data_IF_976996875692
#
_entry.id   IF_976996875692
#
_cell.length_a   1.000
_cell.length_b   1.000
_cell.length_c   1.000
_cell.angle_alpha   90.00
_cell.angle_beta   90.00
_cell.angle_gamma   90.00
#
_symmetry.space_group_name_H-M   'P 1'
#
loop_
_entity.id
_entity.type
_entity.pdbx_description
1 polymer ?
#
# COMPACT_ATOMS: atom_id res chain seq x y z
N UNK A 1 4.40 53.41 -19.27
CA UNK A 1 5.04 52.72 -18.20
C UNK A 1 4.76 51.35 -17.79
N UNK A 2 5.66 50.82 -18.76
CA UNK A 2 5.54 49.17 -18.90
C UNK A 2 6.36 48.14 -17.89
N UNK A 3 4.68 47.91 -16.89
CA UNK A 3 4.93 46.69 -15.43
C UNK A 3 5.90 46.13 -16.16
N UNK A 4 6.86 46.20 -15.00
CA UNK A 4 8.50 45.23 -15.25
C UNK A 4 8.20 44.18 -13.76
N UNK A 5 6.84 43.95 -13.70
CA UNK A 5 6.31 42.98 -12.93
C UNK A 5 6.21 41.64 -13.28
N UNK A 6 7.91 40.90 -13.38
CA UNK A 6 7.84 39.97 -13.50
C UNK A 6 7.83 39.11 -12.27
N UNK A 7 6.41 38.31 -12.12
CA UNK A 7 6.02 37.76 -11.51
C UNK A 7 6.93 36.73 -10.81
N UNK A 8 7.62 36.57 -9.84
CA UNK A 8 8.38 35.85 -9.62
C UNK A 8 8.04 33.83 -9.62
N UNK A 9 8.39 34.01 -10.46
CA UNK A 9 7.83 32.36 -10.31
C UNK A 9 8.37 32.00 -9.35
N UNK A 10 6.70 31.06 -8.79
CA UNK A 10 6.66 30.32 -7.15
C UNK A 10 7.26 29.36 -7.79
N UNK A 11 8.64 28.96 -7.66
CA UNK A 11 8.91 27.71 -6.89
C UNK A 11 8.99 28.11 -5.73
N UNK A 12 7.45 27.95 -5.64
CA UNK A 12 7.15 27.46 -4.44
C UNK A 12 7.27 26.70 -3.43
N UNK A 13 8.58 26.42 -2.66
CA UNK A 13 9.91 25.70 -2.34
C UNK A 13 8.87 24.27 -2.76
N UNK A 14 9.58 23.51 -3.08
CA UNK A 14 8.71 22.31 -4.17
C UNK A 14 8.43 21.52 -3.09
N UNK A 15 7.27 21.06 -2.27
CA UNK A 15 6.52 20.20 -1.69
C UNK A 15 7.12 19.44 -2.05
N UNK A 16 8.05 18.68 -0.61
CA UNK A 16 8.90 17.50 -1.14
C UNK A 16 8.32 16.33 -0.31
N UNK A 17 7.38 15.87 -0.71
CA UNK A 17 6.69 14.67 -0.72
C UNK A 17 7.22 13.52 -1.03
N UNK A 18 7.04 12.68 -0.31
CA UNK A 18 7.71 11.06 -1.06
C UNK A 18 6.42 11.01 -2.54
N UNK A 19 5.83 11.53 -2.27
CA UNK A 19 4.65 10.99 -3.64
C UNK A 19 4.63 12.06 -4.73
N UNK A 20 4.41 12.01 -5.73
CA UNK A 20 4.07 13.60 -6.58
C UNK A 20 3.20 13.98 -6.69
N UNK A 21 2.90 15.30 -6.03
CA UNK A 21 1.37 15.83 -6.68
C UNK A 21 0.79 15.64 -7.36
N UNK A 22 1.28 15.14 -8.76
CA UNK A 22 0.91 15.33 -10.17
C UNK A 22 0.29 13.99 -9.96
N UNK A 23 0.47 12.94 -9.43
CA UNK A 23 -0.39 11.45 -9.12
C UNK A 23 -1.45 11.44 -7.97
N UNK A 24 -1.02 12.04 -6.78
CA UNK A 24 -1.95 12.45 -5.78
C UNK A 24 -1.77 14.02 -4.75
N UNK A 25 -3.15 14.95 -5.46
CA UNK A 25 -3.10 16.24 -5.60
C UNK A 25 -3.42 16.16 -4.16
N UNK A 26 -3.62 15.49 -3.58
CA UNK A 26 -3.46 16.27 -1.72
C UNK A 26 -2.17 15.70 -1.01
N UNK A 27 -0.75 14.96 -1.82
CA UNK A 27 0.00 14.94 -1.18
C UNK A 27 0.44 16.12 -0.69
N UNK A 28 0.50 17.15 -0.71
CA UNK A 28 0.95 18.47 -0.20
C UNK A 28 0.25 18.81 1.00
N UNK A 29 -0.84 17.82 1.21
CA UNK A 29 -1.83 17.41 3.11
C UNK A 29 -0.31 16.49 3.55
N UNK A 30 -0.09 15.67 3.20
CA UNK A 30 1.28 15.28 4.10
C UNK A 30 0.84 13.42 4.46
N UNK A 31 -0.47 13.19 4.37
CA UNK A 31 -0.78 11.61 4.42
C UNK A 31 -0.85 10.87 3.44
N UNK A 32 -0.54 11.30 1.79
CA UNK A 32 -0.67 10.33 0.43
C UNK A 32 0.62 9.80 0.37
N UNK A 33 1.70 9.31 1.57
CA UNK A 33 2.83 8.91 1.65
C UNK A 33 2.34 6.80 1.87
N UNK A 34 2.56 6.14 0.66
CA UNK A 34 1.94 5.00 0.99
C UNK A 34 3.27 4.03 1.12
N UNK A 35 3.72 3.10 1.96
CA UNK A 35 4.67 2.29 2.66
C UNK A 35 4.70 0.91 1.90
N UNK A 36 4.82 0.60 0.55
CA UNK A 36 4.63 -1.05 0.35
C UNK A 36 5.11 -2.07 1.06
N UNK A 37 6.37 -1.57 2.03
CA UNK A 37 7.00 -2.97 2.51
C UNK A 37 6.39 -3.01 3.81
N UNK A 38 5.89 -1.87 4.45
CA UNK A 38 4.40 -2.07 5.89
C UNK A 38 3.67 -2.97 5.44
N UNK A 39 2.54 -2.17 3.93
CA UNK A 39 1.86 -3.57 3.94
C UNK A 39 2.10 -4.98 3.17
N UNK A 40 3.40 -5.13 2.48
CA UNK A 40 3.55 -6.53 2.25
C UNK A 40 3.31 -7.12 3.79
N UNK A 41 4.50 -6.77 4.76
CA UNK A 41 4.31 -7.46 5.94
C UNK A 41 3.19 -7.09 6.91
N UNK A 42 2.48 -6.39 6.74
CA UNK A 42 0.85 -6.68 7.20
C UNK A 42 0.11 -8.13 6.75
N UNK A 43 0.35 -7.96 5.48
CA UNK A 43 -0.45 -9.07 4.76
C UNK A 43 0.23 -10.60 4.77
N UNK A 44 1.43 -10.90 5.27
CA UNK A 44 2.39 -11.55 5.40
C UNK A 44 1.48 -11.94 6.55
N UNK A 45 1.55 -11.21 7.86
CA UNK A 45 0.88 -11.38 9.40
C UNK A 45 -0.10 -11.75 9.26
N UNK A 46 -1.11 -10.80 8.76
CA UNK A 46 -2.50 -11.35 8.55
C UNK A 46 -2.14 -12.67 8.10
N UNK A 47 -1.97 -13.41 7.01
CA UNK A 47 -2.23 -14.71 6.45
C UNK A 47 -1.92 -16.03 7.57
N UNK A 48 -0.87 -15.27 8.60
CA UNK A 48 -0.50 -16.20 9.34
C UNK A 48 -1.42 -16.44 10.87
N UNK A 49 -2.17 -15.35 10.91
CA UNK A 49 -3.25 -15.42 11.94
C UNK A 49 -4.39 -16.13 11.49
N UNK A 50 -3.98 -15.99 10.32
CA UNK A 50 -5.84 -16.69 9.61
C UNK A 50 -5.13 -18.42 9.87
N UNK A 51 -3.95 -18.45 9.53
CA UNK A 51 -3.95 -20.17 9.77
C UNK A 51 -3.85 -20.68 10.76
N UNK A 52 -3.16 -19.65 12.18
CA UNK A 52 -3.39 -20.20 13.38
C UNK A 52 -4.98 -20.03 13.98
N UNK A 53 -5.72 -19.44 13.59
CA UNK A 53 -6.95 -19.78 13.86
C UNK A 53 -7.37 -20.93 13.96
N UNK A 54 -7.55 -21.25 12.72
CA UNK A 54 -7.85 -22.98 12.43
C UNK A 54 -7.60 -24.05 13.05
N UNK A 55 -6.14 -23.53 14.83
CA UNK A 55 -6.53 -24.07 15.55
C UNK A 55 -7.42 -23.28 16.72
N UNK A 56 -8.59 -24.46 16.99
CA UNK A 56 -9.27 -23.53 17.94
C UNK A 56 -10.58 -24.86 18.93
N UNK A 57 -11.71 -24.30 19.01
CA UNK A 57 -12.16 -25.15 19.41
C UNK A 57 -13.30 -25.51 18.75
N UNK A 58 -13.62 -25.46 17.37
CA UNK A 58 -14.30 -25.12 16.34
C UNK A 58 -14.55 -26.71 16.19
N UNK A 59 -16.02 -26.96 16.14
CA UNK A 59 -16.72 -28.29 15.92
C UNK A 59 -16.74 -28.73 14.02
N UNK A 60 -17.00 -27.33 13.33
CA UNK A 60 -17.29 -27.41 12.24
C UNK A 60 -16.00 -26.71 10.88
N UNK A 61 -15.81 -27.71 10.03
CA UNK A 61 -15.33 -27.10 9.51
C UNK A 61 -15.17 -26.34 8.28
N UNK A 62 -16.32 -25.51 8.51
CA UNK A 62 -16.80 -24.60 7.18
C UNK A 62 -16.03 -23.02 7.77
N UNK A 63 -15.52 -22.57 8.95
CA UNK A 63 -14.99 -21.91 9.11
C UNK A 63 -13.52 -21.92 8.71
N UNK A 64 -12.90 -23.17 9.26
CA UNK A 64 -11.58 -23.47 8.42
C UNK A 64 -11.44 -22.81 7.19
N UNK A 65 -12.37 -23.72 6.98
CA UNK A 65 -12.60 -23.47 4.66
C UNK A 65 -12.21 -22.20 4.64
N UNK A 66 -12.87 -21.33 5.31
CA UNK A 66 -12.90 -19.71 4.49
C UNK A 66 -11.28 -19.32 5.26
N UNK A 67 -11.36 -19.47 6.74
CA UNK A 67 -9.82 -19.10 6.96
C UNK A 67 -8.40 -19.60 6.07
N UNK A 68 -8.57 -20.70 5.53
CA UNK A 68 -7.58 -21.01 4.74
C UNK A 68 -7.82 -20.60 3.27
N UNK A 69 -9.07 -19.98 3.00
CA UNK A 69 -9.43 -19.72 1.36
C UNK A 69 -8.78 -18.30 1.68
N UNK A 70 -9.15 -17.59 2.51
CA UNK A 70 -8.97 -16.04 2.78
C UNK A 70 -6.89 -15.91 2.84
N UNK A 71 -6.71 -16.87 3.44
CA UNK A 71 -5.10 -17.03 3.72
C UNK A 71 -4.34 -17.13 2.62
N UNK A 72 -4.44 -17.98 1.44
CA UNK A 72 -4.68 -18.41 0.50
C UNK A 72 -4.51 -17.60 -0.41
N UNK A 73 -5.69 -16.45 -0.64
CA UNK A 73 -5.38 -15.17 -1.27
C UNK A 73 -5.47 -13.98 -1.21
N UNK A 74 -4.99 -14.17 0.35
CA UNK A 74 -4.00 -13.09 0.58
C UNK A 74 -2.31 -13.45 0.16
N UNK A 75 -1.97 -14.59 0.46
CA UNK A 75 -0.67 -15.16 0.08
C UNK A 75 -0.36 -15.34 -1.21
N UNK A 76 -1.14 -15.19 -2.24
CA UNK A 76 -1.39 -15.56 -3.79
C UNK A 76 -1.01 -13.86 -4.19
N UNK A 77 -2.01 -12.88 -3.74
CA UNK A 77 -1.38 -11.42 -3.67
C UNK A 77 -0.07 -11.08 -3.52
N UNK A 78 0.48 -11.03 -2.23
CA UNK A 78 2.01 -11.37 -1.87
C UNK A 78 3.14 -11.62 -2.62
N UNK A 79 2.60 -13.28 -3.42
CA UNK A 79 3.61 -13.90 -4.00
C UNK A 79 3.35 -13.21 -5.57
N UNK A 80 2.68 -12.46 -5.91
CA UNK A 80 2.18 -12.42 -7.56
C UNK A 80 2.91 -10.35 -7.24
N UNK A 81 2.38 -9.90 -6.62
CA UNK A 81 3.36 -8.24 -6.19
C UNK A 81 4.97 -8.73 -6.70
N UNK A 82 5.38 -9.61 -5.48
CA UNK A 82 6.93 -10.05 -5.19
C UNK A 82 7.63 -10.58 -6.67
N UNK A 83 6.55 -11.35 -7.59
CA UNK A 83 7.25 -11.84 -9.16
C UNK A 83 7.29 -10.26 -9.90
N UNK A 84 6.02 -9.56 -9.54
CA UNK A 84 6.07 -8.51 -10.51
C UNK A 84 6.57 -7.97 -10.44
N UNK A 85 7.16 -7.36 -9.23
CA UNK A 85 8.37 -6.29 -8.67
C UNK A 85 10.42 -6.92 -9.69
N UNK A 86 9.52 -7.63 -9.98
CA UNK A 86 10.96 -8.46 -10.28
C UNK A 86 11.27 -8.04 -11.62
N UNK A 87 10.28 -8.16 -12.54
CA UNK A 87 9.84 -7.30 -13.68
C UNK A 87 10.39 -5.47 -13.88
N UNK A 88 11.67 -4.99 -14.56
CA UNK A 88 11.59 -3.75 -14.91
C UNK A 88 10.56 -3.48 -15.97
N UNK A 89 9.55 -2.38 -15.24
CA UNK A 89 8.71 -1.62 -16.16
C UNK A 89 9.52 -0.93 -17.39
#
# INVERSE_FOLDING_TARGET
>A
MAATELEPASTERGIVTHVDTAEVPSAAWGWSGESPKTFRVAGWITALILIAMVIGNHKGHVEDIFLIGFAAAIVAILVRDSILKRKPR
#
